data_IF_367268026470
#
_entry.id   IF_367268026470
#
_cell.length_a   1.000
_cell.length_b   1.000
_cell.length_c   1.000
_cell.angle_alpha   90.00
_cell.angle_beta   90.00
_cell.angle_gamma   90.00
#
_symmetry.space_group_name_H-M   'P 1'
#
loop_
_entity.id
_entity.type
_entity.pdbx_description
1 polymer ?
#
# COMPACT_ATOMS: atom_id res chain seq x y z
N UNK A 1 -14.45 3.11 -6.38
CA UNK A 1 -13.41 3.35 -6.35
C UNK A 1 -13.12 5.42 -6.49
N UNK A 2 -12.26 5.81 -5.57
CA UNK A 2 -12.53 7.44 -6.09
C UNK A 2 -11.34 7.95 -7.71
N UNK A 3 -12.10 8.55 -7.81
CA UNK A 3 -11.65 8.89 -9.72
C UNK A 3 -9.84 9.03 -9.37
N UNK A 4 -9.87 9.61 -8.32
CA UNK A 4 -8.30 10.16 -7.74
C UNK A 4 -6.91 9.27 -7.40
N UNK A 5 -7.49 8.27 -6.47
CA UNK A 5 -6.65 7.10 -6.25
C UNK A 5 -6.19 6.44 -7.50
N UNK A 6 -7.44 5.96 -8.61
CA UNK A 6 -6.81 5.04 -9.64
C UNK A 6 -6.30 6.03 -10.25
N UNK A 7 -6.01 7.62 -10.86
CA UNK A 7 -5.24 8.21 -11.38
C UNK A 7 -3.91 8.23 -10.55
N UNK A 8 -3.62 8.55 -9.67
CA UNK A 8 -2.36 8.46 -8.92
C UNK A 8 -1.59 7.26 -9.06
N UNK A 9 -2.25 6.00 -9.00
CA UNK A 9 -1.45 4.36 -9.13
C UNK A 9 -1.29 5.07 -10.48
N UNK A 10 -2.44 5.20 -11.82
CA UNK A 10 -1.77 4.72 -13.01
C UNK A 10 -0.60 5.75 -13.79
N UNK A 11 -0.25 7.01 -12.39
CA UNK A 11 0.52 7.40 -12.60
C UNK A 11 1.72 7.40 -12.35
N UNK A 12 2.11 6.68 -10.75
CA UNK A 12 2.86 5.76 -10.36
C UNK A 12 3.36 4.23 -11.15
N UNK A 13 2.53 3.90 -11.60
CA UNK A 13 2.96 2.53 -12.64
C UNK A 13 3.67 3.21 -13.65
N UNK A 14 3.73 4.46 -14.64
CA UNK A 14 4.16 4.35 -15.55
C UNK A 14 4.79 4.96 -15.20
N UNK A 15 5.43 5.84 -14.24
CA UNK A 15 6.89 6.53 -13.60
C UNK A 15 6.33 6.35 -12.02
N UNK A 16 7.30 5.33 -11.58
CA UNK A 16 7.79 5.45 -10.41
C UNK A 16 8.23 6.72 -9.50
N UNK A 17 7.51 7.49 -8.83
CA UNK A 17 7.74 8.68 -8.13
C UNK A 17 9.10 8.38 -7.25
N UNK A 18 10.12 9.41 -7.22
CA UNK A 18 10.98 9.03 -6.04
C UNK A 18 10.66 9.24 -4.77
N UNK A 19 9.65 10.20 -4.84
CA UNK A 19 8.61 10.42 -3.39
C UNK A 19 7.18 10.47 -3.56
N UNK A 20 6.78 10.02 -2.97
CA UNK A 20 5.31 9.87 -2.81
C UNK A 20 4.84 11.18 -1.45
N UNK A 21 3.92 12.41 -1.65
CA UNK A 21 3.01 12.95 -0.57
C UNK A 21 2.72 12.17 0.36
N UNK A 22 2.27 11.82 1.48
CA UNK A 22 1.48 11.22 2.79
C UNK A 22 -0.13 11.35 2.41
N UNK A 23 -0.22 12.38 2.00
CA UNK A 23 -1.95 12.20 1.69
C UNK A 23 -1.90 11.71 0.24
N UNK A 24 -1.03 11.78 -0.74
CA UNK A 24 -1.37 10.72 -1.75
C UNK A 24 -1.55 9.05 -1.29
N UNK A 25 -0.34 8.53 -0.73
CA UNK A 25 -0.39 7.29 0.05
C UNK A 25 -1.57 7.12 0.49
N UNK A 26 -1.64 7.91 1.14
CA UNK A 26 -3.19 7.65 2.03
C UNK A 26 -4.49 7.59 1.33
N UNK A 27 -4.71 8.29 0.52
CA UNK A 27 -5.71 8.01 -0.34
C UNK A 27 -5.25 6.68 -1.03
N UNK A 28 -4.48 6.15 -1.60
CA UNK A 28 -4.23 5.36 -2.80
C UNK A 28 -4.36 4.28 -1.15
N UNK A 29 -3.85 4.08 -0.46
CA UNK A 29 -3.92 2.49 0.72
C UNK A 29 -5.62 2.95 1.26
N UNK A 30 -6.56 4.01 1.47
CA UNK A 30 -7.50 3.93 1.71
C UNK A 30 -8.47 3.43 0.51
N UNK A 31 -8.30 4.25 -0.47
CA UNK A 31 -8.95 3.49 -1.02
C UNK A 31 -8.79 1.73 -2.14
N UNK A 32 -7.61 1.37 -1.73
CA UNK A 32 -7.28 0.15 -2.60
C UNK A 32 -6.90 -1.22 -1.48
N UNK A 33 -6.51 -0.83 -0.25
CA UNK A 33 -6.31 -1.55 0.75
C UNK A 33 -7.15 -1.37 2.11
N UNK A 34 -8.50 -0.81 1.77
CA UNK A 34 -9.68 -0.23 2.51
C UNK A 34 -9.38 0.66 4.03
N UNK A 35 -9.89 0.21 5.34
CA UNK A 35 -9.62 1.30 6.59
C UNK A 35 -8.36 -0.06 7.34
N UNK A 36 -8.03 -1.01 6.77
CA UNK A 36 -6.82 -1.39 7.25
C UNK A 36 -5.68 -1.17 7.62
N UNK A 37 -5.61 -0.01 7.25
CA UNK A 37 -4.14 1.00 7.35
C UNK A 37 -4.70 1.74 8.38
N UNK A 38 -3.93 1.03 9.57
CA UNK A 38 -3.54 1.95 11.14
C UNK A 38 -2.46 3.04 11.03
N UNK A 39 -3.32 4.04 10.69
CA UNK A 39 -2.05 5.28 10.76
C UNK A 39 -1.83 4.96 12.51
N UNK A 40 -0.66 4.57 12.54
CA UNK A 40 0.16 5.20 13.90
C UNK A 40 -0.20 6.24 14.46
N UNK A 41 -0.98 6.70 15.30
CA UNK A 41 -1.30 7.92 16.14
C UNK A 41 -0.39 9.07 15.24
N UNK A 42 -1.63 10.12 15.38
CA UNK A 42 -1.14 11.34 15.11
C UNK A 42 0.58 11.77 15.52
N UNK A 43 1.46 11.93 14.39
CA UNK A 43 2.67 12.12 14.83
C UNK A 43 4.11 10.63 14.13
N UNK A 44 2.86 9.54 14.13
CA UNK A 44 4.04 8.77 13.71
C UNK A 44 4.28 8.44 12.47
N UNK A 45 6.06 8.26 12.45
CA UNK A 45 6.51 8.41 11.26
C UNK A 45 6.27 6.99 9.77
N UNK A 46 4.89 6.69 10.70
CA UNK A 46 5.04 5.49 9.69
C UNK A 46 3.46 4.94 9.59
N UNK A 47 3.27 4.69 8.67
CA UNK A 47 1.80 3.44 8.38
C UNK A 47 1.84 2.12 7.99
N UNK A 48 1.15 1.79 8.98
CA UNK A 48 1.17 0.24 8.48
C UNK A 48 -0.33 -0.35 8.31
N UNK A 49 -0.34 -0.88 7.12
CA UNK A 49 -1.17 -1.93 6.29
C UNK A 49 -1.74 -3.08 6.51
N UNK A 50 -2.35 -3.39 7.02
CA UNK A 50 -2.43 -4.84 7.38
C UNK A 50 -3.91 -5.72 6.60
N UNK A 51 -3.56 -6.87 5.33
CA UNK A 51 -4.34 -7.26 4.67
C UNK A 51 -4.52 -8.72 4.68
N UNK A 52 -5.53 -9.44 4.13
CA UNK A 52 -5.98 -11.13 4.54
C UNK A 52 -4.81 -11.44 3.52
N UNK A 53 -5.66 -11.15 1.96
CA UNK A 53 -4.49 -11.24 0.72
C UNK A 53 -3.17 -10.99 1.38
N UNK A 54 -2.07 -10.30 1.91
CA UNK A 54 -0.64 -10.12 2.23
C UNK A 54 -0.47 -10.81 3.07
N UNK A 55 -1.37 -11.08 4.06
CA UNK A 55 -0.80 -12.41 5.11
C UNK A 55 -0.85 -13.96 4.06
N UNK A 56 -1.80 -14.15 3.40
CA UNK A 56 -1.78 -15.25 2.48
C UNK A 56 -0.69 -15.48 1.50
N UNK A 57 0.01 -14.16 1.06
CA UNK A 57 1.03 -14.26 -0.34
C UNK A 57 2.41 -14.52 1.03
N UNK A 58 2.54 -13.76 1.73
CA UNK A 58 3.41 -14.22 2.74
C UNK A 58 3.63 -15.64 3.19
N UNK A 59 2.67 -15.62 3.75
CA UNK A 59 2.42 -17.92 4.06
C UNK A 59 2.48 -18.31 3.41
N UNK A 60 2.09 -18.26 1.50
CA UNK A 60 2.43 -18.62 0.33
C UNK A 60 3.96 -18.83 -0.12
N UNK A 61 4.84 -17.62 0.77
CA UNK A 61 6.24 -17.32 0.17
C UNK A 61 6.49 -17.03 -0.75
N UNK A 62 5.13 -16.15 -1.27
CA UNK A 62 5.44 -15.64 -2.62
C UNK A 62 6.19 -14.00 -2.73
N UNK A 63 6.24 -13.56 -1.58
CA UNK A 63 7.04 -12.15 -1.22
C UNK A 63 7.65 -12.10 -0.05
N UNK A 64 9.11 -11.29 0.19
CA UNK A 64 9.51 -11.17 1.12
C UNK A 64 9.02 -9.76 1.89
N UNK A 65 8.30 -8.88 1.40
CA UNK A 65 8.32 -7.82 1.46
C UNK A 65 7.23 -7.69 2.49
N UNK A 66 6.17 -8.55 2.37
CA UNK A 66 5.51 -8.36 3.62
C UNK A 66 5.25 -9.70 4.61
N UNK A 67 6.02 -8.93 5.89
CA UNK A 67 6.32 -10.12 6.62
C UNK A 67 5.27 -10.23 7.83
N UNK A 68 4.43 -11.51 7.96
CA UNK A 68 3.45 -11.43 8.56
C UNK A 68 2.24 -10.77 8.27
N UNK A 69 2.37 -10.67 7.08
CA UNK A 69 1.15 -9.72 6.44
C UNK A 69 0.88 -8.42 6.46
N UNK A 70 2.33 -7.93 6.41
CA UNK A 70 2.16 -6.33 6.93
C UNK A 70 2.87 -5.29 5.95
N UNK A 71 2.63 -4.98 5.62
CA UNK A 71 3.14 -3.50 4.48
C UNK A 71 3.35 -2.57 5.58
N UNK A 72 4.66 -2.03 5.93
CA UNK A 72 4.84 -0.70 6.39
C UNK A 72 5.71 0.26 5.48
N UNK A 73 5.07 1.50 5.36
CA UNK A 73 5.20 2.58 4.85
C UNK A 73 5.92 3.69 5.76
N UNK A 74 7.27 3.80 5.91
CA UNK A 74 8.24 5.14 6.34
C UNK A 74 7.44 6.49 5.87
N UNK A 75 7.84 7.22 6.85
CA UNK A 75 7.42 8.58 6.43
C UNK A 75 8.74 9.69 6.84
N UNK A 76 9.37 9.90 5.43
CA UNK A 76 10.36 10.65 6.00
C UNK A 76 10.22 12.07 6.30
N UNK A 77 10.75 12.98 7.60
CA UNK A 77 9.92 13.60 8.58
C UNK A 77 8.76 13.76 8.50
N UNK A 78 8.03 12.57 8.42
CA UNK A 78 6.19 12.46 8.62
C UNK A 78 5.55 12.95 7.03
N UNK A 79 6.24 13.49 6.17
CA UNK A 79 5.67 14.11 5.00
C UNK A 79 5.65 13.11 3.88
N UNK A 80 6.61 12.11 3.77
CA UNK A 80 7.27 11.68 2.35
C UNK A 80 7.31 10.59 2.53
N UNK A 81 6.85 9.42 1.58
CA UNK A 81 7.11 8.04 1.43
C UNK A 81 8.27 7.91 0.52
N UNK A 82 9.39 7.42 0.31
CA UNK A 82 10.44 7.04 -0.76
C UNK A 82 9.75 5.83 -1.73
N UNK A 83 10.53 5.94 -3.26
CA UNK A 83 9.57 5.61 -4.18
C UNK A 83 9.93 3.97 -4.04
N UNK A 84 10.95 3.36 -3.33
CA UNK A 84 11.22 1.97 -3.71
C UNK A 84 9.99 1.26 -2.32
N UNK A 85 9.40 2.02 -1.27
CA UNK A 85 7.90 1.90 -0.45
C UNK A 85 6.85 1.98 -1.63
N UNK A 86 6.54 2.82 -2.34
CA UNK A 86 5.67 3.34 -3.39
C UNK A 86 5.75 1.68 -4.24
N UNK A 87 6.48 1.37 -4.42
CA UNK A 87 6.77 -0.05 -5.27
C UNK A 87 6.29 -1.15 -4.36
N UNK A 88 6.71 -1.62 -3.30
CA UNK A 88 6.07 -2.38 -2.54
C UNK A 88 4.49 -1.90 -2.26
N UNK A 89 4.10 -0.93 -2.20
CA UNK A 89 2.16 -0.23 -2.21
C UNK A 89 1.87 -1.03 -3.05
N UNK A 90 2.93 -0.75 -4.29
CA UNK A 90 1.55 -1.10 -6.26
C UNK A 90 1.42 -2.74 -5.79
N UNK A 91 2.84 -3.52 -5.32
CA UNK A 91 2.99 -5.17 -4.93
C UNK A 91 1.83 -5.20 -4.45
N UNK A 92 1.60 -4.34 -2.89
CA UNK A 92 0.31 -5.09 -2.04
C UNK A 92 -0.93 -4.71 -2.92
N UNK A 93 -1.24 -3.65 -3.92
CA UNK A 93 -2.30 -2.94 -4.77
C UNK A 93 -2.72 -4.60 -5.57
N UNK A 94 -1.76 -4.99 -6.27
CA UNK A 94 -1.57 -5.74 -7.39
C UNK A 94 -2.29 -7.28 -6.54
N UNK A 95 -1.78 -7.83 -5.67
CA UNK A 95 -1.84 -8.74 -4.68
C UNK A 95 -3.22 -8.89 -3.79
N UNK A 96 -4.05 -7.72 -3.91
CA UNK A 96 -5.28 -7.51 -3.34
C UNK A 96 -6.10 -7.81 -4.61
N UNK A 97 -5.78 -6.84 -5.94
CA UNK A 97 -6.48 -7.23 -7.04
C UNK A 97 -6.75 -8.43 -7.18
N UNK A 98 -6.16 -9.18 -7.31
CA UNK A 98 -5.64 -10.58 -7.55
C UNK A 98 -6.56 -11.67 -6.70
N UNK A 99 -5.90 -11.43 -5.11
CA UNK A 99 -7.34 -11.87 -3.94
C UNK A 99 -8.38 -11.52 -4.87
N UNK A 100 -8.85 -10.49 -4.96
CA UNK A 100 -10.21 -10.06 -4.88
C UNK A 100 -11.00 -10.96 -6.39
N UNK A 101 -10.16 -11.00 -6.91
CA UNK A 101 -10.85 -11.69 -8.44
C UNK A 101 -10.77 -13.30 -8.01
N UNK A 102 -9.79 -14.04 -7.31
CA UNK A 102 -10.27 -15.19 -6.60
C UNK A 102 -11.46 -15.28 -5.90
N UNK A 103 -11.78 -14.43 -5.20
CA UNK A 103 -12.52 -14.67 -3.97
C UNK A 103 -13.45 -14.32 -4.28
N UNK A 104 -13.94 -14.35 -5.43
CA UNK A 104 -15.30 -13.91 -5.82
C UNK A 104 -16.84 -14.14 -5.46
N UNK A 105 -16.82 -13.01 -4.15
CA UNK A 105 -18.46 -13.10 -4.39
C UNK A 105 -19.03 -11.78 -4.83
#
# INVERSE_FOLDING_TARGET
>A
MSNDAARIVAQWRKQLPKEASRHEVEKVVHAYLGECARAATRGAHFLIVTHKALSQAHRAGHTPHFPGGRLVLSLVHGRRVKGYQIRHLLEAIDLVEAYTRESGT
#
